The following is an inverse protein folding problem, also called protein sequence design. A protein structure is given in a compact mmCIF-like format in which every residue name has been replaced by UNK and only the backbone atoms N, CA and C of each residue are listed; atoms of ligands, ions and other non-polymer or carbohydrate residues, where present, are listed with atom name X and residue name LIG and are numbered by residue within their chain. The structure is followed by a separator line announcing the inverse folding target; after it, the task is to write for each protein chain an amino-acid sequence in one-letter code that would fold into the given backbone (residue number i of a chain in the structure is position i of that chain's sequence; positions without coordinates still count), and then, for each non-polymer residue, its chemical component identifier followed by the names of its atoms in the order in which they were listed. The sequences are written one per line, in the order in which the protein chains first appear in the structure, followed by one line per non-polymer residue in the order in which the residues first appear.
data_IF_294573262911
#
_entry.id   IF_294573262911
#
_cell.length_a   1.000
_cell.length_b   1.000
_cell.length_c   1.000
_cell.angle_alpha   90.00
_cell.angle_beta   90.00
_cell.angle_gamma   90.00
#
_symmetry.space_group_name_H-M   'P 1'
#
loop_
_entity.id
_entity.type
_entity.pdbx_description
1 polymer ?
#
# COMPACT_ATOMS: atom_id res chain seq x y z
N UNK A 1 15.50 -5.07 13.69
CA UNK A 1 14.55 -4.72 12.39
C UNK A 1 14.00 -3.80 13.18
N UNK A 2 13.14 -2.75 12.43
CA UNK A 2 12.60 -1.53 12.90
C UNK A 2 10.99 -1.93 13.17
N UNK A 3 10.57 -2.55 14.09
CA UNK A 3 9.20 -2.74 14.22
C UNK A 3 7.97 -1.99 13.82
N UNK A 4 8.27 -0.90 13.32
CA UNK A 4 7.38 -0.45 12.58
C UNK A 4 7.14 -0.58 10.96
N UNK A 5 8.66 -1.15 10.56
CA UNK A 5 8.62 -1.40 9.15
C UNK A 5 7.98 -2.95 8.92
N UNK A 6 8.42 -3.61 9.90
CA UNK A 6 7.99 -5.02 9.94
C UNK A 6 6.29 -4.76 9.95
N UNK A 7 5.49 -4.33 10.66
CA UNK A 7 4.42 -4.06 11.23
C UNK A 7 3.81 -3.55 9.18
N UNK A 8 4.38 -2.66 8.88
CA UNK A 8 4.21 -2.20 7.61
C UNK A 8 3.96 -2.74 6.46
N UNK A 9 5.08 -3.88 6.28
CA UNK A 9 5.06 -5.16 5.24
C UNK A 9 4.12 -6.00 5.73
N UNK A 10 3.38 -6.32 6.71
CA UNK A 10 2.54 -7.59 7.12
C UNK A 10 1.82 -6.46 6.56
N UNK A 11 0.98 -5.64 7.04
CA UNK A 11 -0.21 -5.07 6.05
C UNK A 11 -0.20 -4.81 4.90
N UNK A 12 1.03 -4.53 4.73
CA UNK A 12 0.68 -4.58 2.87
C UNK A 12 0.55 -5.64 1.84
N UNK A 13 1.28 -6.73 2.63
CA UNK A 13 1.15 -7.85 2.64
C UNK A 13 -0.22 -8.43 2.40
N UNK A 14 -1.13 -7.93 3.68
CA UNK A 14 -2.56 -8.46 4.04
C UNK A 14 -3.66 -7.44 3.11
N UNK A 15 -2.98 -6.07 2.98
CA UNK A 15 -3.97 -5.42 1.59
C UNK A 15 -3.61 -5.85 0.23
N UNK A 16 -2.88 -6.53 0.04
CA UNK A 16 -2.96 -7.31 -1.47
C UNK A 16 -3.71 -8.71 -1.38
N UNK A 17 -3.30 -9.22 -0.14
CA UNK A 17 -4.30 -11.15 -0.19
C UNK A 17 -5.90 -9.99 -0.29
N UNK A 18 -6.58 -9.11 0.58
CA UNK A 18 -7.66 -8.61 0.63
C UNK A 18 -8.06 -7.94 -0.67
N UNK A 19 -6.76 -6.87 -1.35
CA UNK A 19 -7.22 -7.21 -3.16
C UNK A 19 -7.68 -8.16 -3.81
N UNK A 20 -7.41 -9.31 -3.84
CA UNK A 20 -7.29 -10.54 -4.46
C UNK A 20 -8.37 -10.85 -4.17
N UNK A 21 -9.02 -11.01 -2.83
CA UNK A 21 -10.24 -11.04 -2.51
C UNK A 21 -10.95 -10.80 -2.94
N UNK A 22 -11.00 -8.67 -2.99
CA UNK A 22 -12.27 -8.15 -3.51
C UNK A 22 -12.86 -8.29 -4.91
N UNK A 23 -11.45 -8.70 -5.75
CA UNK A 23 -11.85 -9.32 -7.00
C UNK A 23 -12.25 -10.14 -7.56
N UNK A 24 -12.06 -11.41 -6.84
CA UNK A 24 -12.40 -12.54 -6.94
C UNK A 24 -13.77 -12.74 -6.35
N UNK A 25 -14.27 -12.36 -5.26
CA UNK A 25 -15.88 -12.85 -4.59
C UNK A 25 -16.68 -11.85 -5.64
N UNK A 26 -16.90 -10.75 -6.53
CA UNK A 26 -17.68 -10.76 -7.54
C UNK A 26 -18.10 -11.94 -8.29
N UNK A 27 -16.91 -13.07 -8.96
CA UNK A 27 -17.73 -13.77 -9.52
C UNK A 27 -17.31 -14.94 -8.40
N UNK A 28 -17.56 -15.12 -7.25
CA UNK A 28 -18.28 -16.38 -6.62
C UNK A 28 -19.31 -16.75 -6.33
N UNK A 29 -19.68 -18.15 -6.25
CA UNK A 29 -20.79 -18.52 -6.47
C UNK A 29 -21.84 -18.02 -4.69
N UNK A 30 -21.56 -16.97 -4.36
CA UNK A 30 -22.20 -16.80 -2.99
C UNK A 30 -23.51 -16.52 -2.95
N UNK A 31 -23.89 -16.58 -1.47
CA UNK A 31 -25.61 -16.44 -1.19
C UNK A 31 -25.69 -14.85 -1.58
N UNK A 32 -26.56 -14.42 -2.70
CA UNK A 32 -26.96 -13.52 -3.06
C UNK A 32 -27.23 -12.21 -1.66
N UNK A 33 -27.60 -13.24 -0.19
CA UNK A 33 -28.65 -11.95 0.59
C UNK A 33 -27.09 -11.25 1.20
N UNK A 34 -25.37 -12.25 1.54
CA UNK A 34 -24.61 -11.83 2.14
C UNK A 34 -23.75 -11.47 1.27
N UNK A 35 -23.96 -11.39 -0.34
CA UNK A 35 -22.40 -11.25 -1.28
C UNK A 35 -22.56 -9.62 -0.90
N UNK A 36 -22.86 -8.92 -0.72
CA UNK A 36 -22.54 -7.29 -0.92
C UNK A 36 -22.22 -6.98 0.08
N UNK A 37 -22.83 -7.84 1.83
CA UNK A 37 -22.43 -7.23 3.02
C UNK A 37 -20.45 -7.91 2.60
N UNK A 38 -20.25 -8.98 1.93
CA UNK A 38 -18.75 -9.88 2.21
C UNK A 38 -17.73 -8.91 1.24
N UNK A 39 -18.24 -7.92 0.48
CA UNK A 39 -17.48 -7.59 -0.71
C UNK A 39 -17.65 -6.31 0.15
N UNK A 40 -18.40 -5.25 -0.25
CA UNK A 40 -18.34 -3.93 0.63
C UNK A 40 -17.20 -4.55 2.27
N UNK A 41 -17.47 -5.44 3.52
CA UNK A 41 -16.56 -5.55 3.97
C UNK A 41 -15.19 -5.69 3.65
N UNK A 42 -14.72 -6.57 3.08
CA UNK A 42 -13.39 -6.84 2.82
C UNK A 42 -12.64 -5.66 1.57
N UNK A 43 -13.51 -4.72 0.80
CA UNK A 43 -12.96 -3.46 0.56
C UNK A 43 -13.06 -2.33 1.59
N UNK A 44 -13.41 -2.50 2.75
CA UNK A 44 -13.29 -1.43 3.60
C UNK A 44 -11.84 -1.95 4.59
N UNK A 45 -11.24 -3.53 4.70
CA UNK A 45 -10.99 -4.08 5.56
C UNK A 45 -9.24 -3.67 4.71
N UNK A 46 -9.39 -4.04 3.47
CA UNK A 46 -8.68 -3.64 2.38
C UNK A 46 -7.91 -2.13 2.38
N UNK A 47 -9.07 -1.07 2.29
CA UNK A 47 -8.66 0.26 2.43
C UNK A 47 -7.99 0.50 3.57
N UNK A 48 -8.23 0.08 4.94
CA UNK A 48 -7.89 0.12 6.34
C UNK A 48 -6.70 -0.18 6.59
N UNK A 49 -6.11 -1.48 5.57
CA UNK A 49 -4.80 -2.33 5.71
C UNK A 49 -4.06 -1.21 4.35
N UNK A 50 -4.54 -1.09 3.80
CA UNK A 50 -3.50 -0.11 2.42
C UNK A 50 -3.04 1.02 2.75
N UNK A 51 -4.34 2.07 3.79
CA UNK A 51 -3.70 3.43 3.90
C UNK A 51 -2.77 3.33 5.55
N UNK A 52 -2.66 2.18 6.21
CA UNK A 52 -2.33 1.90 7.38
C UNK A 52 -0.78 1.67 7.21
N UNK A 53 -0.56 0.73 5.82
CA UNK A 53 0.55 0.12 5.35
C UNK A 53 1.38 1.27 4.45
N UNK A 54 0.93 1.92 3.80
CA UNK A 54 1.50 3.30 3.16
C UNK A 54 1.73 4.55 4.06
N UNK A 55 0.89 4.58 5.62
CA UNK A 55 1.38 5.36 6.71
C UNK A 55 2.74 5.01 6.65
N UNK A 56 2.93 3.82 7.01
CA UNK A 56 4.19 3.26 7.64
C UNK A 56 5.19 2.94 6.84
N UNK A 57 4.98 2.93 5.39
CA UNK A 57 6.03 2.73 4.46
C UNK A 57 6.04 3.82 3.20
N UNK A 58 5.21 4.55 2.94
CA UNK A 58 4.80 5.03 2.01
C UNK A 58 5.79 6.13 1.79
N UNK A 59 6.40 6.73 2.39
CA UNK A 59 7.63 7.59 2.58
C UNK A 59 8.82 6.50 1.72
N UNK A 60 9.46 5.44 2.24
CA UNK A 60 10.90 4.68 1.84
C UNK A 60 10.00 3.90 0.46
N UNK A 61 8.65 3.17 0.01
CA UNK A 61 8.17 3.17 -1.06
C UNK A 61 8.30 4.03 -1.93
N UNK A 62 8.14 5.42 -1.75
CA UNK A 62 7.95 6.55 -2.70
C UNK A 62 9.58 6.79 -3.25
N UNK A 63 10.42 6.64 -1.94
CA UNK A 63 11.96 7.06 -2.28
C UNK A 63 12.32 6.41 -3.33
N UNK A 64 12.03 4.90 -2.97
CA UNK A 64 12.61 3.82 -3.65
C UNK A 64 12.02 3.80 -5.04
N UNK A 65 11.08 4.04 -5.01
CA UNK A 65 10.50 4.11 -6.87
C UNK A 65 10.90 5.31 -6.98
N UNK A 66 10.86 6.65 -6.97
CA UNK A 66 11.28 7.86 -7.72
C UNK A 66 13.19 7.97 -7.57
N UNK A 67 13.66 6.73 -7.14
CA UNK A 67 15.12 6.66 -7.11
C UNK A 67 15.46 5.81 -8.65
N UNK A 68 14.22 5.16 -9.31
CA UNK A 68 14.07 4.44 -10.27
C UNK A 68 14.05 5.39 -11.69
N UNK A 69 12.97 6.92 -11.21
CA UNK A 69 12.99 7.43 -12.11
C UNK A 69 13.65 8.42 -12.87
N UNK A 70 13.70 9.25 -13.71
CA UNK A 70 14.56 10.16 -14.33
C UNK A 70 14.68 11.28 -13.72
N UNK A 71 15.88 11.87 -13.46
CA UNK A 71 16.68 13.09 -12.57
C UNK A 71 15.64 14.28 -12.30
N UNK A 72 14.71 14.55 -12.82
CA UNK A 72 13.80 15.96 -13.38
C UNK A 72 12.68 15.35 -12.09
N UNK A 73 12.15 13.97 -12.57
CA UNK A 73 10.97 13.54 -11.54
C UNK A 73 11.42 13.05 -10.26
N UNK A 74 12.89 12.76 -10.00
CA UNK A 74 12.84 12.44 -8.67
C UNK A 74 13.55 13.57 -8.15
N UNK A 75 13.36 14.61 -8.37
CA UNK A 75 13.95 15.74 -7.34
C UNK A 75 12.57 16.60 -7.14
N UNK A 76 11.75 16.39 -8.18
CA UNK A 76 10.19 17.21 -7.62
C UNK A 76 9.85 16.34 -6.71
N UNK A 77 9.97 14.73 -6.72
CA UNK A 77 9.25 13.68 -5.33
C UNK A 77 10.08 14.63 -4.04
N UNK A 78 11.55 14.24 -4.08
CA UNK A 78 12.25 14.48 -3.10
C UNK A 78 12.04 15.55 -2.47
N UNK A 79 11.92 16.94 -3.26
CA UNK A 79 11.46 18.27 -2.87
C UNK A 79 10.13 18.21 -2.29
N UNK A 80 8.55 17.74 -2.82
CA UNK A 80 7.44 17.31 -2.53
C UNK A 80 7.30 16.63 -0.81
N UNK A 81 8.49 15.48 -0.27
CA UNK A 81 8.36 14.86 0.68
C UNK A 81 9.50 15.52 1.16
N UNK A 82 10.15 16.71 1.11
CA UNK A 82 11.46 16.94 2.45
C UNK A 82 12.10 16.12 2.51
N UNK A 83 12.48 15.38 1.83
CA UNK A 83 13.78 14.15 2.09
C UNK A 83 14.66 14.74 1.62
N UNK A 84 15.82 15.60 2.69
CA UNK A 84 16.77 15.19 1.60
C UNK A 84 17.66 13.76 1.57
N UNK A 85 17.91 13.65 0.20
CA UNK A 85 19.12 12.45 -0.10
C UNK A 85 20.27 12.43 0.61
N UNK A 86 20.60 11.72 1.33
CA UNK A 86 22.09 11.47 2.39
C UNK A 86 22.85 10.86 0.97
N UNK A 87 23.98 12.22 0.29
CA UNK A 87 24.32 11.47 -0.71
C UNK A 87 26.00 10.87 0.42
N UNK A 88 25.84 9.62 -0.64
CA UNK A 88 27.11 8.31 0.17
C UNK A 88 27.87 8.85 -0.77
N UNK A 89 29.16 9.33 -0.17
CA UNK A 89 30.05 9.33 -0.76
C UNK A 89 30.54 8.31 -1.26
#
# INVERSE_FOLDING_TARGET
MNSKKLIGYILMTLAGITFLLYLTFPFLNLPAENKLLIIAGTYIINKVFFYSALYLLGKQIIVKIASYLPTWAERLIFRLLKVQKVATN
#
